data_IF_891824938676
#
_entry.id   IF_891824938676
#
_cell.length_a   1.000
_cell.length_b   1.000
_cell.length_c   1.000
_cell.angle_alpha   90.00
_cell.angle_beta   90.00
_cell.angle_gamma   90.00
#
_symmetry.space_group_name_H-M   'P 1'
#
loop_
_entity.id
_entity.type
_entity.pdbx_description
1 polymer ?
#
# COMPACT_ATOMS: atom_id res chain seq x y z
N UNK A 1 -0.07 0.90 19.95
CA UNK A 1 0.71 0.29 18.30
C UNK A 1 2.46 1.61 18.29
N UNK A 2 3.20 0.67 17.66
CA UNK A 2 4.41 1.51 17.49
C UNK A 2 5.04 1.20 16.10
N UNK A 3 4.50 0.91 15.33
CA UNK A 3 5.10 1.50 13.30
C UNK A 3 3.49 1.93 12.99
N UNK A 4 3.90 2.81 12.06
CA UNK A 4 2.89 3.60 11.17
C UNK A 4 3.83 3.22 9.42
N UNK A 5 2.99 2.49 8.83
CA UNK A 5 3.37 2.13 7.42
C UNK A 5 2.85 3.18 6.63
N UNK A 6 3.49 3.99 5.73
CA UNK A 6 3.11 4.85 4.87
C UNK A 6 3.49 4.33 3.51
N UNK A 7 1.90 4.23 2.79
CA UNK A 7 1.85 3.83 1.39
C UNK A 7 1.75 5.96 0.88
N UNK A 8 3.19 5.83 0.19
CA UNK A 8 3.46 7.16 -0.07
C UNK A 8 3.28 7.36 -1.79
N UNK A 9 3.01 6.38 -2.65
CA UNK A 9 3.65 6.25 -4.07
C UNK A 9 2.25 4.90 -4.44
N UNK A 10 1.24 5.42 -5.22
CA UNK A 10 0.45 4.60 -6.06
C UNK A 10 0.35 5.64 -7.57
N UNK A 11 -0.59 4.35 -8.44
CA UNK A 11 -1.08 5.09 -9.40
C UNK A 11 -1.38 6.64 -9.81
N UNK A 12 -2.30 6.86 -8.64
CA UNK A 12 -3.06 7.72 -8.58
C UNK A 12 -2.78 9.05 -7.91
N UNK A 13 -1.44 8.90 -7.69
CA UNK A 13 -0.61 9.90 -7.45
C UNK A 13 0.86 9.61 -6.27
N UNK A 14 1.44 10.37 -6.53
CA UNK A 14 3.18 10.49 -5.99
C UNK A 14 3.41 11.11 -4.55
N UNK A 15 3.46 10.95 -3.40
CA UNK A 15 3.28 12.04 -2.30
C UNK A 15 4.78 12.56 -1.69
N UNK A 16 6.03 12.09 -1.96
CA UNK A 16 6.56 12.25 -1.49
C UNK A 16 8.05 12.92 -2.68
N UNK A 17 8.81 14.28 -2.06
CA UNK A 17 9.49 14.85 -2.43
C UNK A 17 11.01 14.47 -3.02
N UNK A 18 11.04 14.34 -4.01
CA UNK A 18 12.48 13.60 -4.18
C UNK A 18 13.54 14.57 -5.18
N UNK A 19 13.90 15.04 -4.60
CA UNK A 19 14.70 16.93 -5.19
C UNK A 19 15.63 16.61 -6.30
N UNK A 20 16.02 15.07 -6.72
CA UNK A 20 16.99 14.58 -8.16
C UNK A 20 15.48 14.10 -9.10
N UNK A 21 14.56 14.43 -8.91
CA UNK A 21 13.66 13.72 -9.86
C UNK A 21 11.85 14.62 -9.50
N UNK A 22 12.43 15.99 -9.98
CA UNK A 22 11.06 16.86 -9.06
C UNK A 22 9.80 16.63 -9.80
N UNK A 23 9.61 16.33 -11.43
CA UNK A 23 8.91 16.19 -11.50
C UNK A 23 7.50 15.06 -11.29
N UNK A 24 8.25 14.04 -10.32
CA UNK A 24 7.69 13.30 -9.53
C UNK A 24 6.23 14.41 -8.68
N UNK A 25 6.55 15.29 -7.96
CA UNK A 25 5.86 16.50 -7.46
C UNK A 25 5.23 17.22 -8.12
N UNK A 26 5.86 17.86 -9.36
CA UNK A 26 5.27 18.51 -9.96
C UNK A 26 4.30 18.35 -10.80
N UNK A 27 4.26 16.72 -11.85
CA UNK A 27 3.38 15.95 -12.49
C UNK A 27 2.31 14.84 -11.37
N UNK A 28 3.45 13.68 -10.75
CA UNK A 28 2.83 12.77 -10.06
C UNK A 28 1.93 12.78 -8.68
N UNK A 29 1.97 14.01 -8.33
CA UNK A 29 1.49 14.44 -7.28
C UNK A 29 0.02 15.12 -8.16
N UNK A 30 -0.27 15.19 -8.85
CA UNK A 30 -1.56 15.70 -9.88
C UNK A 30 -2.67 14.87 -10.79
N UNK A 31 -3.32 14.65 -10.50
CA UNK A 31 -4.66 14.54 -11.28
C UNK A 31 -5.71 15.19 -11.87
N UNK A 32 -6.15 15.27 -12.96
CA UNK A 32 -6.89 16.19 -13.21
C UNK A 32 -8.70 16.06 -13.00
N UNK A 33 -8.72 15.08 -12.30
CA UNK A 33 -9.85 14.09 -11.90
C UNK A 33 -10.22 12.89 -11.39
N UNK A 34 -11.32 12.55 -10.32
CA UNK A 34 -11.71 11.44 -9.58
C UNK A 34 -12.49 10.45 -9.76
N UNK A 35 -12.66 9.39 -10.59
CA UNK A 35 -13.89 8.54 -10.59
C UNK A 35 -14.94 9.04 -9.29
N UNK A 36 -16.12 9.11 -9.88
CA UNK A 36 -17.37 9.40 -8.94
C UNK A 36 -18.40 7.71 -8.75
N UNK A 37 -18.06 7.47 -7.52
CA UNK A 37 -18.48 6.16 -7.62
C UNK A 37 -17.71 4.58 -7.36
N UNK A 38 -18.76 3.73 -7.52
CA UNK A 38 -17.90 2.49 -7.14
C UNK A 38 -17.10 2.59 -8.70
N UNK A 39 -15.84 2.01 -8.24
CA UNK A 39 -14.76 1.19 -9.98
C UNK A 39 -15.84 0.10 -10.65
N UNK A 40 -16.13 0.19 -12.08
CA UNK A 40 -15.13 1.36 -13.04
C UNK A 40 -15.70 2.71 -13.35
N UNK A 41 -16.87 2.69 -12.00
CA UNK A 41 -17.35 4.28 -11.96
C UNK A 41 -18.50 4.72 -12.69
N UNK A 42 -19.30 5.99 -12.11
CA UNK A 42 -20.12 6.27 -12.74
C UNK A 42 -19.91 7.86 -14.24
N UNK A 43 -18.96 8.08 -13.31
CA UNK A 43 -18.16 9.40 -13.91
C UNK A 43 -17.04 10.27 -13.59
N UNK A 44 -16.74 10.95 -13.82
CA UNK A 44 -15.29 11.81 -13.31
C UNK A 44 -15.87 13.15 -12.61
N UNK A 45 -15.07 13.68 -11.75
CA UNK A 45 -15.83 14.77 -10.71
C UNK A 45 -14.82 16.11 -11.32
N UNK A 46 -14.11 16.13 -12.57
CA UNK A 46 -13.90 17.10 -13.37
C UNK A 46 -13.17 18.21 -12.51
N UNK A 47 -12.39 17.66 -11.32
CA UNK A 47 -11.67 18.46 -9.88
C UNK A 47 -10.29 17.73 -10.05
N UNK A 48 -9.75 18.59 -10.27
CA UNK A 48 -8.09 18.48 -10.07
C UNK A 48 -7.69 18.21 -8.77
N UNK A 49 -6.75 17.01 -8.36
CA UNK A 49 -6.61 16.82 -6.85
C UNK A 49 -5.03 16.72 -6.98
N UNK A 50 -4.26 17.48 -5.65
CA UNK A 50 -3.30 17.13 -5.77
C UNK A 50 -2.19 17.34 -4.36
N UNK A 51 -1.71 17.35 -4.05
CA UNK A 51 -0.93 17.08 -2.63
C UNK A 51 0.43 16.44 -2.71
N UNK A 52 1.44 16.72 -1.89
CA UNK A 52 2.48 16.04 -1.38
C UNK A 52 3.49 16.47 -0.50
N UNK A 53 3.92 15.71 0.19
CA UNK A 53 5.06 16.40 1.42
C UNK A 53 6.09 16.38 0.85
N UNK A 54 6.97 17.56 1.53
CA UNK A 54 8.42 18.18 0.95
C UNK A 54 9.34 17.10 1.68
N UNK A 55 10.31 17.41 1.57
CA UNK A 55 11.56 16.03 2.99
C UNK A 55 11.09 16.89 3.81
N UNK A 56 10.97 18.34 4.21
CA UNK A 56 10.96 18.71 5.43
C UNK A 56 9.62 18.63 6.55
N UNK A 57 8.63 18.31 5.99
CA UNK A 57 7.40 18.21 6.26
C UNK A 57 7.55 16.67 6.92
N UNK A 58 8.15 15.71 6.27
CA UNK A 58 8.53 14.11 6.53
C UNK A 58 9.28 14.10 7.59
N UNK A 59 10.48 15.40 7.48
CA UNK A 59 11.37 14.71 8.92
C UNK A 59 10.41 15.38 10.21
N UNK A 60 9.28 16.70 10.15
CA UNK A 60 9.22 16.96 11.03
C UNK A 60 8.03 15.55 11.66
N UNK A 61 7.36 15.00 10.89
CA UNK A 61 6.22 13.70 10.68
C UNK A 61 7.44 12.51 11.46
N UNK A 62 8.29 12.36 11.03
CA UNK A 62 8.98 11.82 11.54
C UNK A 62 9.69 11.58 13.03
N UNK A 63 10.08 12.91 13.14
CA UNK A 63 10.08 13.59 14.78
C UNK A 63 8.68 13.38 15.09
N UNK A 64 7.97 13.87 14.76
CA UNK A 64 6.77 14.22 15.77
C UNK A 64 6.56 12.01 16.32
N UNK A 65 6.60 10.99 15.41
CA UNK A 65 6.31 10.46 15.63
C UNK A 65 7.14 9.13 16.41
N UNK A 66 8.99 9.32 16.37
CA UNK A 66 9.59 9.49 17.33
C UNK A 66 9.58 9.28 18.28
N UNK A 67 9.09 10.64 19.34
CA UNK A 67 8.68 11.50 20.59
C UNK A 67 7.42 10.74 21.10
N UNK A 68 6.57 9.77 20.14
CA UNK A 68 5.44 8.82 20.70
C UNK A 68 6.03 7.16 20.35
N UNK A 69 7.31 6.79 19.92
CA UNK A 69 8.25 5.58 19.94
C UNK A 69 7.45 5.01 18.83
N UNK A 70 7.12 5.65 17.55
CA UNK A 70 6.31 5.25 16.58
C UNK A 70 7.25 5.17 15.55
N UNK A 71 7.78 4.19 14.81
CA UNK A 71 8.49 4.21 13.57
C UNK A 71 8.16 3.93 12.51
N UNK A 72 8.26 4.93 11.62
CA UNK A 72 7.16 5.12 10.16
C UNK A 72 7.92 4.27 9.57
N UNK A 73 7.80 3.70 8.48
CA UNK A 73 8.39 2.57 7.84
C UNK A 73 7.72 3.26 6.27
N UNK A 74 8.27 4.05 5.57
CA UNK A 74 8.07 4.65 3.91
C UNK A 74 7.53 3.04 3.10
N UNK A 75 6.77 3.24 2.20
CA UNK A 75 6.78 2.50 0.87
C UNK A 75 7.05 3.47 -0.48
N UNK A 76 7.74 2.66 -1.33
CA UNK A 76 7.98 3.34 -2.78
C UNK A 76 7.13 1.95 -3.72
N UNK A 77 6.49 1.59 -4.21
CA UNK A 77 5.53 1.18 -4.47
C UNK A 77 6.34 0.53 -6.22
N UNK A 78 6.56 -0.69 -6.76
CA UNK A 78 7.36 -1.37 -7.76
C UNK A 78 7.39 -2.88 -7.57
N UNK A 79 7.05 -3.27 -8.53
CA UNK A 79 7.42 -2.67 -9.99
C UNK A 79 5.57 -1.77 -10.02
N UNK A 80 4.97 -2.86 -9.95
CA UNK A 80 3.51 -2.52 -10.21
C UNK A 80 3.41 -0.91 -9.53
N UNK A 81 1.66 -0.20 -9.26
CA UNK A 81 1.37 0.62 -8.78
C UNK A 81 1.93 2.39 -9.26
N UNK A 82 2.95 2.18 -10.48
CA UNK A 82 3.91 2.97 -11.18
C UNK A 82 3.13 4.20 -11.91
N UNK A 83 1.53 4.37 -11.95
CA UNK A 83 1.43 5.38 -13.29
C UNK A 83 1.58 6.49 -13.17
N UNK A 84 1.63 6.95 -11.95
CA UNK A 84 2.05 8.27 -11.51
C UNK A 84 3.59 8.89 -11.28
N UNK A 85 4.51 7.97 -11.41
CA UNK A 85 5.76 7.77 -11.58
C UNK A 85 5.93 7.93 -13.22
N UNK A 86 5.31 6.91 -14.10
CA UNK A 86 5.55 6.94 -15.25
C UNK A 86 4.88 8.33 -16.39
N UNK A 87 3.62 9.03 -15.50
CA UNK A 87 2.75 10.25 -16.10
C UNK A 87 4.14 11.04 -15.82
N UNK A 88 4.75 11.30 -14.66
CA UNK A 88 5.80 12.15 -14.68
C UNK A 88 7.65 11.66 -15.58
N UNK A 89 7.46 10.70 -16.08
CA UNK A 89 8.33 9.81 -16.76
C UNK A 89 8.40 9.06 -17.39
N UNK A 90 7.84 9.38 -18.63
CA UNK A 90 7.15 8.00 -19.68
C UNK A 90 8.37 7.23 -19.62
N UNK A 91 9.58 7.64 -19.72
CA UNK A 91 10.62 6.51 -20.39
C UNK A 91 10.96 5.25 -19.27
N UNK A 92 10.07 5.51 -18.15
CA UNK A 92 10.33 4.21 -16.92
C UNK A 92 8.79 3.35 -17.37
N UNK A 93 8.56 3.60 -18.57
CA UNK A 93 7.01 2.39 -18.86
C UNK A 93 7.66 1.39 -19.92
N UNK A 94 7.20 0.12 -20.41
CA UNK A 94 7.91 -0.83 -21.66
C UNK A 94 7.31 0.58 -22.68
N UNK A 95 6.64 1.13 -22.70
CA UNK A 95 5.59 1.96 -24.05
C UNK A 95 5.53 3.11 -23.91
N UNK A 96 6.32 4.06 -23.85
CA UNK A 96 6.41 5.46 -23.33
C UNK A 96 5.52 6.13 -24.06
N UNK A 97 5.41 5.69 -25.40
CA UNK A 97 4.38 6.72 -26.42
C UNK A 97 2.82 5.82 -26.46
N UNK A 98 2.68 4.76 -25.93
CA UNK A 98 1.33 4.40 -25.53
C UNK A 98 0.59 5.07 -24.77
N UNK A 99 -0.86 5.53 -24.88
CA UNK A 99 -1.60 6.12 -24.09
C UNK A 99 -1.81 5.90 -22.76
N UNK A 100 -1.64 6.08 -21.43
CA UNK A 100 -2.39 5.50 -20.02
C UNK A 100 -4.53 5.42 -20.85
N UNK A 101 -4.30 4.00 -19.92
CA UNK A 101 -5.17 3.54 -20.30
C UNK A 101 -6.26 3.68 -19.15
N UNK A 102 -7.54 4.58 -18.98
CA UNK A 102 -8.59 4.58 -18.12
C UNK A 102 -9.65 4.40 -19.05
N UNK A 103 -10.81 3.89 -18.52
CA UNK A 103 -12.22 3.91 -18.86
C UNK A 103 -12.66 5.28 -19.18
N UNK A 104 -13.24 5.52 -20.37
CA UNK A 104 -12.94 6.79 -21.39
C UNK A 104 -14.52 7.41 -20.72
N UNK A 105 -15.21 6.89 -19.73
CA UNK A 105 -16.41 7.93 -18.94
C UNK A 105 -15.92 7.86 -17.60
N UNK A 106 -14.13 7.84 -17.21
CA UNK A 106 -13.67 7.80 -16.11
C UNK A 106 -12.60 8.97 -16.51
N UNK A 107 -12.23 9.37 -17.67
CA UNK A 107 -11.13 10.17 -17.99
C UNK A 107 -11.42 11.72 -17.96
N UNK A 108 -10.58 12.89 -16.85
CA UNK A 108 -11.71 14.13 -16.88
C UNK A 108 -11.63 14.27 -18.72
N UNK A 109 -12.43 15.32 -18.91
CA UNK A 109 -12.38 16.38 -20.32
C UNK A 109 -11.21 16.90 -20.43
N UNK A 110 -10.60 17.08 -19.87
CA UNK A 110 -9.38 18.46 -19.35
C UNK A 110 -7.96 16.71 -19.94
N UNK A 111 -7.69 15.31 -19.72
CA UNK A 111 -7.16 14.35 -19.98
C UNK A 111 -7.48 14.10 -20.76
N UNK A 112 -8.80 13.87 -21.21
CA UNK A 112 -9.19 13.34 -22.35
C UNK A 112 -8.58 14.84 -23.77
N UNK A 113 -8.57 15.64 -23.51
CA UNK A 113 -8.14 16.97 -24.48
C UNK A 113 -6.70 16.72 -24.37
N UNK A 114 -5.68 16.77 -23.57
CA UNK A 114 -4.50 16.48 -23.58
C UNK A 114 -3.85 15.36 -24.21
N UNK A 115 -4.79 13.88 -23.83
CA UNK A 115 -4.00 13.09 -24.80
C UNK A 115 -4.07 13.24 -26.05
N UNK A 116 -5.27 14.05 -27.02
CA UNK A 116 -5.09 13.67 -28.43
C UNK A 116 -3.76 15.24 -29.05
N UNK A 117 -2.90 15.61 -27.87
CA UNK A 117 -1.64 16.12 -28.13
C UNK A 117 -0.41 15.20 -28.28
N UNK A 118 0.55 15.75 -27.45
CA UNK A 118 1.46 15.00 -27.28
C UNK A 118 2.00 14.00 -25.86
N UNK A 119 1.08 14.60 -25.15
CA UNK A 119 1.03 13.91 -24.00
C UNK A 119 0.74 12.90 -23.88
N UNK A 120 0.91 11.70 -23.53
CA UNK A 120 0.60 9.89 -23.79
C UNK A 120 0.52 9.84 -22.21
N UNK A 121 1.27 10.22 -21.45
CA UNK A 121 1.34 9.47 -19.67
C UNK A 121 0.31 10.09 -18.89
N UNK A 122 -0.29 9.70 -18.21
CA UNK A 122 -1.16 10.59 -17.30
C UNK A 122 -1.01 9.83 -15.90
N UNK A 123 -1.29 10.61 -14.73
CA UNK A 123 -1.82 9.62 -13.50
C UNK A 123 -3.26 9.42 -13.67
N UNK A 124 -3.47 8.06 -12.84
CA UNK A 124 -4.46 7.52 -12.68
C UNK A 124 -5.54 8.29 -12.43
N UNK A 125 -6.80 8.20 -12.99
CA UNK A 125 -8.20 9.00 -12.35
C UNK A 125 -9.32 7.98 -11.79
N UNK A 126 -8.88 6.89 -11.95
CA UNK A 126 -9.65 5.74 -11.25
C UNK A 126 -9.17 5.04 -10.50
N UNK A 127 -9.65 3.81 -9.90
CA UNK A 127 -9.27 3.36 -9.12
C UNK A 127 -8.95 1.62 -9.55
N UNK A 128 -7.94 0.92 -9.13
CA UNK A 128 -7.84 -0.45 -9.49
C UNK A 128 -6.60 -1.02 -9.96
N UNK A 129 -6.17 -2.14 -10.65
CA UNK A 129 -5.19 -2.61 -10.86
C UNK A 129 -4.42 -1.87 -12.18
N UNK A 130 -3.19 -1.22 -12.32
CA UNK A 130 -2.88 -0.32 -13.81
C UNK A 130 -1.88 -1.42 -14.60
N UNK A 131 -1.63 -1.72 -15.50
CA UNK A 131 -1.15 -2.45 -16.94
C UNK A 131 0.08 -1.71 -16.91
N UNK A 132 0.25 -0.64 -17.25
CA UNK A 132 1.57 0.02 -16.89
C UNK A 132 2.46 0.34 -16.33
N UNK A 133 3.31 -0.80 -16.01
CA UNK A 133 4.09 -1.16 -14.54
C UNK A 133 5.81 -0.73 -15.51
N UNK A 134 6.84 -0.76 -14.33
CA UNK A 134 8.26 0.09 -14.37
C UNK A 134 8.70 -1.16 -15.46
N UNK A 135 9.45 -0.75 -16.07
CA UNK A 135 9.92 -1.45 -17.44
C UNK A 135 11.69 -2.23 -16.74
N UNK A 136 12.02 -2.97 -16.64
CA UNK A 136 12.67 -3.50 -15.81
C UNK A 136 14.57 -3.02 -16.43
N UNK A 137 14.39 -1.83 -16.96
CA UNK A 137 15.50 -1.55 -17.65
C UNK A 137 16.90 -0.70 -16.97
N UNK A 138 17.71 -0.48 -17.25
CA UNK A 138 19.08 0.27 -16.27
C UNK A 138 18.55 1.32 -15.84
N UNK A 139 17.81 2.20 -16.85
CA UNK A 139 17.56 3.71 -16.27
C UNK A 139 16.41 3.66 -15.51
N UNK A 140 15.41 2.44 -15.45
CA UNK A 140 15.15 2.28 -14.12
C UNK A 140 15.33 1.97 -12.75
N UNK A 141 16.55 1.02 -13.09
CA UNK A 141 16.88 0.78 -11.93
C UNK A 141 17.73 1.98 -11.24
N UNK A 142 18.59 2.42 -11.77
CA UNK A 142 19.10 3.95 -11.68
C UNK A 142 18.26 4.80 -11.13
N UNK A 143 17.02 5.27 -11.91
CA UNK A 143 15.95 5.90 -11.21
C UNK A 143 15.90 5.48 -9.95
N UNK A 144 15.59 4.32 -9.51
CA UNK A 144 14.85 4.01 -8.28
C UNK A 144 15.98 4.13 -7.07
N UNK A 145 17.30 3.73 -7.47
CA UNK A 145 17.83 3.47 -6.93
C UNK A 145 18.54 4.64 -6.33
N UNK A 146 17.92 5.81 -7.12
CA UNK A 146 18.55 7.54 -6.82
C UNK A 146 17.02 8.08 -5.79
N UNK A 147 16.06 7.50 -6.27
CA UNK A 147 14.77 7.68 -5.91
C UNK A 147 15.00 7.04 -4.13
N UNK A 148 15.57 5.91 -3.75
CA UNK A 148 15.44 5.08 -2.56
C UNK A 148 16.77 5.47 -2.02
N UNK A 149 17.73 6.55 -2.21
CA UNK A 149 19.10 7.16 -1.82
C UNK A 149 18.71 7.92 -0.99
N UNK A 150 17.38 9.09 -1.39
CA UNK A 150 16.90 10.10 -0.88
C UNK A 150 15.71 9.70 0.22
N UNK A 151 14.94 8.29 0.06
CA UNK A 151 14.06 7.89 0.84
C UNK A 151 15.11 7.16 1.79
N UNK A 152 16.17 6.62 2.08
CA UNK A 152 16.70 6.09 3.22
C UNK A 152 17.40 6.78 3.90
N UNK A 153 17.64 8.13 3.80
CA UNK A 153 17.96 9.41 4.10
C UNK A 153 17.02 10.46 5.23
N UNK A 154 15.63 10.40 4.63
CA UNK A 154 14.28 10.89 5.43
C UNK A 154 13.95 9.94 6.13
N UNK A 155 14.54 8.69 6.39
CA UNK A 155 13.26 7.55 6.96
C UNK A 155 14.49 6.74 8.41
N UNK A 156 14.44 7.02 9.57
CA UNK A 156 15.55 6.35 10.52
C UNK A 156 14.88 4.62 10.38
N UNK A 157 13.70 4.38 10.09
CA UNK A 157 13.13 2.62 9.69
C UNK A 157 14.46 2.16 9.06
N UNK A 158 14.83 0.63 9.58
CA UNK A 158 15.64 -0.03 9.09
C UNK A 158 14.98 -0.97 8.01
N UNK A 159 13.96 -0.74 7.94
CA UNK A 159 12.72 -1.44 7.05
C UNK A 159 12.60 -0.32 6.06
N UNK A 160 12.53 -0.23 4.58
CA UNK A 160 11.87 0.45 3.30
C UNK A 160 10.49 -1.13 2.91
N UNK A 161 9.22 -0.32 2.66
CA UNK A 161 8.53 -0.96 2.04
C UNK A 161 8.64 -0.70 0.65
N UNK A 162 8.60 -2.23 -0.27
CA UNK A 162 8.85 -2.08 -1.52
C UNK A 162 7.34 -1.89 -2.94
N UNK A 163 6.57 -2.32 -1.71
CA UNK A 163 4.95 -3.14 -2.58
C UNK A 163 5.33 -4.32 -2.83
N UNK A 164 5.10 -5.09 -4.33
CA UNK A 164 5.54 -5.52 -5.32
C UNK A 164 4.40 -6.39 -5.62
N UNK A 165 2.96 -6.12 -4.97
CA UNK A 165 1.47 -6.29 -5.39
C UNK A 165 0.89 -5.74 -6.74
N UNK A 166 0.28 -6.43 -7.07
CA UNK A 166 -0.84 -6.34 -8.29
C UNK A 166 0.25 -5.78 -9.55
N UNK A 167 0.85 -6.96 -9.80
CA UNK A 167 1.80 -6.18 -10.95
C UNK A 167 1.47 -6.91 -11.97
N UNK A 168 0.64 -6.24 -12.99
CA UNK A 168 0.48 -7.79 -14.06
C UNK A 168 1.71 -7.47 -15.03
N UNK A 169 1.56 -9.10 -15.59
CA UNK A 169 2.50 -9.16 -16.34
C UNK A 169 2.56 -8.91 -17.87
N UNK A 170 1.35 -7.78 -17.95
CA UNK A 170 0.53 -7.83 -19.57
C UNK A 170 1.82 -6.87 -20.69
N UNK A 171 2.30 -6.29 -20.52
CA UNK A 171 3.25 -5.37 -20.76
C UNK A 171 4.36 -5.61 -21.02
N UNK A 172 5.13 -6.59 -19.96
CA UNK A 172 5.84 -7.45 -19.92
C UNK A 172 6.09 -8.66 -21.49
N UNK A 173 4.70 -9.16 -21.15
CA UNK A 173 4.71 -10.58 -22.45
C UNK A 173 5.13 -9.86 -23.70
N UNK A 174 4.44 -8.49 -23.85
CA UNK A 174 4.06 -8.13 -25.44
C UNK A 174 5.91 -7.21 -25.77
N UNK A 175 6.55 -6.55 -24.43
CA UNK A 175 7.62 -6.34 -24.78
C UNK A 175 8.71 -6.61 -25.15
N UNK A 176 9.30 -6.43 -26.35
CA UNK A 176 10.64 -7.06 -26.75
C UNK A 176 11.75 -7.50 -26.13
N UNK A 177 12.03 -5.77 -25.47
CA UNK A 177 12.90 -5.42 -24.18
C UNK A 177 12.78 -6.51 -22.98
N UNK A 178 11.31 -6.58 -22.40
CA UNK A 178 11.69 -7.68 -21.34
C UNK A 178 11.45 -9.19 -22.10
N UNK A 179 11.27 -9.42 -23.07
CA UNK A 179 11.60 -10.98 -23.82
C UNK A 179 12.68 -11.27 -24.02
N UNK A 180 14.01 -10.47 -24.51
CA UNK A 180 15.08 -10.42 -24.74
C UNK A 180 15.90 -10.48 -23.12
N UNK A 181 15.40 -10.16 -22.32
CA UNK A 181 16.14 -9.86 -20.72
C UNK A 181 15.84 -11.00 -20.44
N UNK A 182 14.43 -11.64 -20.23
CA UNK A 182 13.96 -13.02 -19.73
C UNK A 182 15.27 -13.86 -20.52
N UNK A 183 15.55 -14.04 -21.65
CA UNK A 183 16.38 -14.70 -22.46
C UNK A 183 17.73 -14.67 -22.01
N UNK A 184 18.51 -13.42 -21.54
CA UNK A 184 19.38 -13.16 -21.45
C UNK A 184 19.79 -13.42 -19.97
N UNK A 185 18.91 -13.27 -19.17
CA UNK A 185 19.16 -13.52 -17.65
C UNK A 185 18.55 -14.82 -17.86
N UNK A 186 18.10 -16.02 -18.29
CA UNK A 186 18.03 -17.17 -18.42
C UNK A 186 16.75 -17.56 -17.42
N UNK A 187 15.57 -16.96 -17.26
CA UNK A 187 14.41 -16.92 -16.51
C UNK A 187 13.42 -17.53 -16.95
N UNK A 188 12.57 -17.96 -16.50
CA UNK A 188 11.58 -18.85 -17.08
C UNK A 188 10.40 -17.81 -17.70
N UNK A 189 9.85 -16.81 -16.77
CA UNK A 189 8.44 -15.99 -17.59
C UNK A 189 8.78 -15.07 -16.75
N UNK A 190 7.69 -13.95 -16.73
CA UNK A 190 7.28 -12.69 -16.33
C UNK A 190 7.28 -12.46 -14.76
N UNK A 191 7.06 -13.88 -13.73
CA UNK A 191 7.41 -13.77 -12.80
C UNK A 191 8.85 -13.86 -12.08
N UNK A 192 9.41 -14.78 -12.75
CA UNK A 192 10.77 -14.51 -12.47
C UNK A 192 11.20 -13.61 -12.80
N UNK A 193 10.81 -12.46 -14.21
CA UNK A 193 11.14 -11.15 -14.49
C UNK A 193 11.09 -10.39 -12.98
N UNK A 194 9.67 -10.48 -12.32
CA UNK A 194 9.75 -9.76 -11.39
C UNK A 194 10.13 -9.74 -9.94
N UNK A 195 11.25 -11.15 -9.56
CA UNK A 195 12.04 -11.74 -8.33
C UNK A 195 13.25 -11.06 -8.83
N UNK A 196 13.48 -10.97 -10.66
CA UNK A 196 14.98 -10.71 -10.87
C UNK A 196 14.66 -8.79 -10.52
N UNK A 197 13.53 -8.13 -10.53
CA UNK A 197 13.45 -6.47 -10.25
C UNK A 197 13.25 -6.70 -8.93
N UNK A 198 13.12 -7.62 -7.99
CA UNK A 198 12.80 -7.32 -6.57
C UNK A 198 13.94 -7.56 -6.06
N UNK A 199 14.60 -8.20 -6.19
CA UNK A 199 16.37 -9.31 -6.15
C UNK A 199 17.26 -7.46 -6.10
N UNK A 200 17.29 -7.14 -6.94
CA UNK A 200 17.87 -5.88 -7.75
C UNK A 200 17.59 -4.76 -6.68
N UNK A 201 16.35 -4.31 -6.53
CA UNK A 201 16.51 -3.09 -5.76
C UNK A 201 16.54 -4.02 -3.88
N UNK A 202 16.32 -4.87 -3.54
CA UNK A 202 16.98 -5.80 -1.95
C UNK A 202 18.50 -5.57 -2.26
N UNK A 203 19.18 -5.95 -3.25
CA UNK A 203 20.49 -6.02 -3.00
C UNK A 203 21.09 -4.41 -2.82
N UNK A 204 20.32 -3.56 -3.38
CA UNK A 204 20.45 -2.40 -3.45
C UNK A 204 20.39 -1.27 -2.03
N UNK A 205 19.25 -1.85 -1.48
CA UNK A 205 18.87 -1.89 0.12
C UNK A 205 19.13 -1.93 1.14
N UNK A 206 20.01 -3.56 0.72
CA UNK A 206 20.78 -3.79 1.81
C UNK A 206 22.45 -3.37 1.83
N UNK A 207 22.55 -2.94 0.46
CA UNK A 207 23.92 -2.01 0.70
C UNK A 207 23.71 -0.64 1.76
N UNK A 208 22.84 -0.34 1.33
CA UNK A 208 22.34 0.90 2.73
C UNK A 208 21.77 0.54 4.09
N UNK A 209 22.41 -0.83 4.57
CA UNK A 209 22.01 -1.52 5.84
C UNK A 209 20.52 -1.55 5.97
N UNK A 210 20.00 -1.49 5.01
CA UNK A 210 18.51 -1.27 4.95
C UNK A 210 17.82 -2.62 4.86
N UNK A 211 16.95 -3.40 5.45
CA UNK A 211 15.49 -4.77 4.93
C UNK A 211 14.43 -4.32 4.02
N UNK A 212 13.91 -4.92 3.19
CA UNK A 212 12.89 -4.86 2.96
C UNK A 212 11.70 -5.67 3.36
N UNK A 213 10.45 -4.64 3.46
CA UNK A 213 9.26 -5.83 3.48
C UNK A 213 8.69 -5.37 1.76
N UNK A 214 8.04 -6.51 1.58
CA UNK A 214 6.82 -6.58 0.49
C UNK A 214 5.22 -7.54 0.34
N UNK A 215 4.75 -7.05 -0.05
CA UNK A 215 3.61 -7.25 -0.42
C UNK A 215 3.85 -9.35 -0.63
N UNK A 216 2.45 -10.11 0.06
CA UNK A 216 2.83 -11.87 -0.62
C UNK A 216 3.68 -11.90 -1.56
N UNK A 217 2.68 -11.47 -3.27
CA UNK A 217 3.15 -11.70 -4.51
C UNK A 217 4.78 -11.66 -4.36
N UNK A 218 5.69 -11.09 -3.74
CA UNK A 218 7.12 -11.31 -3.84
C UNK A 218 8.19 -12.58 -3.26
N UNK A 219 7.19 -13.87 -3.33
CA UNK A 219 7.42 -14.95 -3.04
C UNK A 219 7.14 -15.88 -4.31
N UNK A 220 6.32 -14.86 -5.43
CA UNK A 220 6.17 -15.12 -6.69
C UNK A 220 8.04 -15.37 -7.87
N UNK A 221 8.43 -16.71 -8.61
CA UNK A 221 9.34 -16.65 -8.70
C UNK A 221 11.32 -16.48 -7.66
N UNK A 222 10.44 -16.75 -6.63
CA UNK A 222 11.32 -17.03 -6.02
C UNK A 222 11.93 -15.32 -4.66
N UNK A 223 11.81 -16.01 -3.55
CA UNK A 223 11.91 -14.57 -2.51
C UNK A 223 13.32 -14.65 -2.17
N UNK A 224 13.71 -13.44 -2.03
CA UNK A 224 15.03 -12.69 -1.66
C UNK A 224 15.55 -12.83 -0.54
N UNK A 225 16.51 -13.65 -0.13
CA UNK A 225 17.02 -14.17 1.24
C UNK A 225 16.54 -13.53 2.52
N UNK A 226 16.84 -12.08 2.55
CA UNK A 226 16.78 -11.15 3.50
C UNK A 226 15.41 -10.46 3.65
N UNK A 227 14.30 -10.77 2.81
CA UNK A 227 13.14 -9.73 2.61
C UNK A 227 11.89 -10.38 3.76
N UNK A 228 11.21 -9.43 4.36
CA UNK A 228 10.20 -9.99 5.39
C UNK A 228 9.18 -9.84 4.15
N UNK A 229 8.14 -10.59 4.50
CA UNK A 229 6.77 -10.70 3.84
C UNK A 229 5.76 -9.98 4.32
N UNK A 230 4.71 -9.26 3.43
CA UNK A 230 3.52 -9.02 4.12
C UNK A 230 2.06 -9.55 4.02
N UNK A 231 1.68 -10.37 4.58
CA UNK A 231 0.67 -10.92 4.16
C UNK A 231 -0.64 -10.92 4.17
N UNK A 232 -1.56 -10.60 3.10
CA UNK A 232 -2.79 -9.67 2.89
C UNK A 232 -3.85 -10.18 1.97
N UNK A 233 -3.79 -10.86 1.43
CA UNK A 233 -4.63 -12.30 0.26
C UNK A 233 -5.02 -13.35 1.45
N UNK A 234 -5.14 -13.15 2.70
CA UNK A 234 -5.06 -14.13 3.37
C UNK A 234 -4.14 -14.25 4.53
N UNK A 235 -3.62 -15.59 5.42
CA UNK A 235 -3.20 -15.57 5.89
C UNK A 235 -1.71 -16.61 5.07
N UNK A 236 -1.72 -17.62 3.83
CA UNK A 236 -1.49 -18.25 3.66
C UNK A 236 -0.15 -18.20 2.85
N UNK A 237 0.08 -16.47 2.51
CA UNK A 237 1.32 -16.14 1.68
C UNK A 237 2.66 -15.68 3.58
N UNK A 238 1.70 -15.39 4.30
CA UNK A 238 2.70 -15.44 5.58
C UNK A 238 2.90 -16.78 6.01
N UNK A 239 2.27 -17.69 5.87
CA UNK A 239 2.09 -19.52 6.50
C UNK A 239 3.13 -19.78 5.53
N UNK A 240 3.51 -19.58 4.13
CA UNK A 240 4.62 -20.07 3.42
C UNK A 240 5.98 -19.15 3.73
N UNK A 241 6.10 -18.02 3.93
CA UNK A 241 7.36 -17.40 4.52
C UNK A 241 7.69 -17.58 5.28
N UNK A 242 7.03 -18.00 6.93
CA UNK A 242 7.49 -18.43 8.04
C UNK A 242 8.10 -19.79 7.89
N UNK A 243 6.97 -20.65 7.01
CA UNK A 243 8.13 -21.99 6.88
C UNK A 243 9.25 -21.93 6.38
N UNK A 244 9.37 -21.31 5.50
CA UNK A 244 10.90 -20.63 5.52
C UNK A 244 11.76 -19.84 5.60
N UNK A 245 11.55 -19.76 7.17
CA UNK A 245 12.04 -18.96 7.76
C UNK A 245 12.69 -17.34 7.63
N UNK A 246 11.89 -16.83 6.82
CA UNK A 246 11.13 -14.91 6.42
C UNK A 246 10.69 -14.77 7.62
N UNK A 247 10.47 -13.50 8.44
CA UNK A 247 9.99 -12.67 8.84
C UNK A 247 8.40 -12.13 7.85
N UNK A 248 8.05 -12.32 8.75
CA UNK A 248 6.45 -11.94 8.35
C UNK A 248 5.59 -11.07 9.11
N UNK A 249 4.69 -10.12 8.87
CA UNK A 249 4.02 -8.87 9.26
C UNK A 249 2.26 -9.67 8.79
N UNK A 250 1.55 -9.75 9.30
CA UNK A 250 0.01 -10.25 9.06
C UNK A 250 -0.74 -9.15 8.92
N UNK A 251 -1.68 -8.79 7.50
CA UNK A 251 -2.42 -7.82 7.19
C UNK A 251 -3.32 -9.10 6.64
N UNK A 252 -4.14 -9.73 7.14
CA UNK A 252 -5.15 -10.46 6.27
C UNK A 252 -6.35 -9.75 5.75
N UNK A 253 -6.78 -9.76 4.86
CA UNK A 253 -8.01 -8.35 4.25
C UNK A 253 -9.24 -8.82 4.87
N UNK A 254 -9.63 -9.85 5.38
CA UNK A 254 -10.63 -10.49 6.33
C UNK A 254 -10.56 -10.20 7.64
N UNK A 255 -9.77 -9.55 8.23
CA UNK A 255 -9.41 -9.22 9.72
C UNK A 255 -8.91 -7.69 9.54
N UNK A 256 -8.17 -7.46 8.38
CA UNK A 256 -6.82 -6.01 8.94
C UNK A 256 -7.28 -4.73 7.65
N UNK A 257 -8.34 -5.09 7.06
CA UNK A 257 -9.08 -3.84 5.75
C UNK A 257 -9.65 -3.32 6.24
N UNK A 258 -9.36 -2.20 6.61
CA UNK A 258 -10.34 -1.49 7.59
C UNK A 258 -10.82 -0.33 6.73
N UNK A 259 -10.62 -0.30 5.44
CA UNK A 259 -11.32 0.09 3.71
C UNK A 259 -13.02 -0.16 3.69
N UNK A 260 -12.91 -1.83 4.20
CA UNK A 260 -13.88 -2.44 4.84
C UNK A 260 -15.13 -1.70 5.04
N UNK A 261 -16.22 -1.81 5.16
CA UNK A 261 -17.97 -1.48 5.45
C UNK A 261 -17.87 -2.31 7.23
N UNK A 262 -18.29 -1.73 7.81
CA UNK A 262 -17.92 -2.16 9.45
C UNK A 262 -19.19 -2.67 10.25
N UNK A 263 -20.68 -2.17 9.26
CA UNK A 263 -22.15 -2.79 10.22
C UNK A 263 -22.75 -2.99 8.64
N UNK A 264 -23.91 -3.53 9.07
CA UNK A 264 -25.16 -4.15 7.71
C UNK A 264 -26.47 -3.27 8.71
N UNK A 265 -27.53 -2.82 7.73
CA UNK A 265 -27.54 -3.26 6.37
C UNK A 265 -25.78 -2.17 5.43
N UNK A 266 -25.40 -2.31 4.50
CA UNK A 266 -24.47 -1.22 4.02
C UNK A 266 -25.07 0.20 3.10
N UNK A 267 -25.80 -0.43 2.79
CA UNK A 267 -26.91 0.91 2.15
C UNK A 267 -26.90 2.16 3.27
N UNK A 268 -26.96 1.72 4.41
CA UNK A 268 -27.09 2.63 5.36
C UNK A 268 -25.45 3.57 5.66
N UNK A 269 -24.60 2.29 5.63
CA UNK A 269 -23.01 3.36 5.63
C UNK A 269 -22.68 4.01 4.46
N UNK A 270 -21.49 5.02 4.74
CA UNK A 270 -20.63 5.55 3.59
C UNK A 270 -20.07 4.92 2.84
N UNK A 271 -20.12 5.01 1.79
CA UNK A 271 -19.19 4.17 0.78
C UNK A 271 -18.43 3.80 1.05
N UNK A 272 -17.80 2.63 1.15
CA UNK A 272 -17.02 1.88 1.43
C UNK A 272 -16.16 1.15 0.10
N UNK A 273 -15.60 0.48 0.20
CA UNK A 273 -14.90 -0.53 -1.07
C UNK A 273 -15.48 -1.49 -1.36
N UNK A 274 -16.21 -2.16 -0.46
CA UNK A 274 -16.82 -3.34 -0.43
C UNK A 274 -16.52 -3.95 1.22
N UNK A 275 -16.50 -5.31 1.03
CA UNK A 275 -16.08 -6.35 2.10
C UNK A 275 -17.31 -6.05 3.58
N UNK A 276 -16.73 -7.04 4.42
CA UNK A 276 -17.30 -6.78 5.77
C UNK A 276 -16.56 -6.87 6.78
N UNK A 277 -15.69 -5.88 7.32
CA UNK A 277 -14.69 -6.50 8.65
C UNK A 277 -15.14 -5.63 9.74
N UNK A 278 -16.21 -5.93 10.70
CA UNK A 278 -16.66 -5.76 12.11
C UNK A 278 -15.87 -5.26 12.78
N UNK A 279 -15.85 -4.88 14.01
CA UNK A 279 -15.14 -4.61 15.23
C UNK A 279 -14.92 -5.98 15.76
N UNK A 280 -16.38 -6.90 15.50
CA UNK A 280 -16.15 -8.06 16.42
C UNK A 280 -14.90 -8.92 15.58
N UNK A 281 -15.10 -8.94 14.10
CA UNK A 281 -14.22 -9.93 13.30
C UNK A 281 -13.05 -9.56 13.75
N UNK A 282 -12.78 -8.19 13.70
CA UNK A 282 -11.06 -7.72 14.15
C UNK A 282 -10.68 -7.82 15.38
N UNK A 283 -11.43 -8.00 16.44
CA UNK A 283 -11.17 -8.56 17.45
C UNK A 283 -10.99 -9.89 17.54
N UNK A 284 -11.92 -10.89 16.97
CA UNK A 284 -11.37 -12.36 17.06
C UNK A 284 -10.17 -13.02 16.75
N UNK A 285 -9.38 -12.23 15.76
CA UNK A 285 -8.39 -12.50 15.06
C UNK A 285 -7.06 -12.78 15.91
N UNK A 286 -6.39 -13.79 16.08
CA UNK A 286 -4.90 -13.93 16.00
C UNK A 286 -4.23 -14.62 15.36
N UNK A 287 -2.86 -13.23 14.94
CA UNK A 287 -2.06 -13.56 14.13
C UNK A 287 -1.17 -14.56 14.01
N UNK A 288 -0.50 -15.81 14.93
CA UNK A 288 -0.25 -16.63 14.68
C UNK A 288 -1.08 -18.00 14.17
N UNK A 289 -0.71 -18.20 12.99
CA UNK A 289 -1.58 -19.51 12.94
C UNK A 289 -1.18 -20.52 13.22
N UNK A 290 -2.61 -21.32 12.86
CA UNK A 290 -2.41 -22.82 13.97
C UNK A 290 -1.53 -23.69 13.34
N UNK A 291 -1.40 -23.41 11.60
CA UNK A 291 -0.62 -24.25 11.02
C UNK A 291 0.98 -24.30 10.98
N UNK A 292 1.54 -23.33 12.08
CA UNK A 292 2.96 -23.07 12.06
C UNK A 292 3.30 -23.67 13.52
N UNK A 293 4.34 -24.36 13.27
CA UNK A 293 5.56 -25.10 14.62
C UNK A 293 5.47 -23.76 15.53
N UNK A 294 5.86 -24.65 16.29
CA UNK A 294 6.52 -23.74 17.59
C UNK A 294 7.97 -23.25 17.06
N UNK A 295 8.82 -23.47 16.24
CA UNK A 295 9.97 -22.97 15.45
C UNK A 295 9.79 -22.24 14.71
N UNK A 296 8.50 -22.41 13.73
CA UNK A 296 8.19 -21.09 12.88
C UNK A 296 7.36 -20.33 13.48
N UNK A 297 6.90 -20.05 14.22
CA UNK A 297 5.84 -18.65 15.34
C UNK A 297 6.56 -17.66 15.29
N UNK A 298 7.70 -17.71 15.46
CA UNK A 298 8.76 -16.78 15.73
C UNK A 298 9.28 -15.61 14.64
N UNK A 299 8.88 -16.38 13.48
CA UNK A 299 9.10 -15.50 12.29
C UNK A 299 7.75 -14.14 12.46
N UNK A 300 6.96 -14.69 12.77
CA UNK A 300 5.39 -13.64 12.78
C UNK A 300 5.85 -12.62 13.72
N UNK A 301 6.23 -11.27 13.08
CA UNK A 301 6.79 -10.11 14.06
C UNK A 301 5.52 -9.49 14.32
N UNK A 302 4.28 -9.79 14.03
CA UNK A 302 3.23 -9.19 14.60
C UNK A 302 2.43 -8.89 13.06
N UNK A 303 1.00 -7.95 13.18
CA UNK A 303 0.27 -7.71 12.33
C UNK A 303 -0.56 -6.49 12.62
N UNK A 304 -0.99 -5.87 11.54
CA UNK A 304 -1.23 -3.88 10.86
C UNK A 304 -2.71 -4.27 10.22
N UNK A 305 -2.96 -3.26 11.04
CA UNK A 305 -4.48 -3.10 10.10
C UNK A 305 -4.11 -1.41 9.16
N UNK A 306 -4.65 -1.93 7.62
CA UNK A 306 -4.36 -1.11 6.32
C UNK A 306 -5.74 -0.55 6.28
N UNK A 307 -5.47 0.79 5.78
CA UNK A 307 -6.37 1.83 5.70
C UNK A 307 -6.31 2.08 4.15
N UNK A 308 -6.76 1.15 3.08
CA UNK A 308 -6.91 2.21 1.84
C UNK A 308 -8.06 3.09 1.38
N UNK A 309 -7.52 3.76 0.71
CA UNK A 309 -8.23 5.68 1.10
C UNK A 309 -9.07 6.11 -0.20
N UNK A 310 -9.47 5.15 -1.58
CA UNK A 310 -10.08 5.21 -2.54
C UNK A 310 -11.39 5.51 -2.51
N UNK A 311 -12.31 5.45 -1.34
CA UNK A 311 -13.53 6.18 -0.29
C UNK A 311 -13.02 6.61 0.50
N UNK A 312 -11.93 7.12 0.62
CA UNK A 312 -12.17 7.92 1.91
C UNK A 312 -11.35 9.09 2.11
N UNK A 313 -12.11 10.55 1.54
CA UNK A 313 -11.89 11.80 0.60
C UNK A 313 -11.23 12.59 1.96
N UNK A 314 -11.91 12.32 3.04
CA UNK A 314 -11.30 13.29 4.61
C UNK A 314 -11.04 12.38 5.87
N UNK A 315 -9.94 13.52 6.29
CA UNK A 315 -9.83 12.93 7.63
C UNK A 315 -11.12 12.34 8.64
N UNK A 316 -12.16 12.90 8.56
CA UNK A 316 -13.34 12.78 9.15
C UNK A 316 -13.87 11.29 8.84
N UNK A 317 -13.97 10.97 7.40
CA UNK A 317 -13.72 9.64 7.16
C UNK A 317 -12.65 8.27 7.52
N UNK A 318 -12.01 8.97 7.52
CA UNK A 318 -10.51 7.87 7.87
C UNK A 318 -11.02 7.93 9.19
N UNK A 319 -10.99 8.48 10.45
CA UNK A 319 -11.50 8.29 11.59
C UNK A 319 -12.47 7.56 11.97
N UNK A 320 -13.89 7.24 11.15
CA UNK A 320 -14.89 6.65 11.18
C UNK A 320 -14.61 5.63 10.77
N UNK A 321 -13.64 5.13 9.71
CA UNK A 321 -13.46 4.07 9.40
C UNK A 321 -12.70 3.01 10.66
N UNK A 322 -11.84 3.58 11.06
CA UNK A 322 -10.41 3.73 12.01
C UNK A 322 -11.00 2.90 13.67
N UNK A 323 -11.46 3.77 14.02
CA UNK A 323 -12.16 3.90 15.16
C UNK A 323 -13.72 3.08 15.24
N UNK A 324 -14.25 2.35 15.93
CA UNK A 324 -13.13 1.68 17.00
C UNK A 324 -12.21 0.28 16.69
N UNK A 325 -11.86 0.15 15.40
CA UNK A 325 -11.46 -0.74 15.13
C UNK A 325 -10.17 -1.29 15.68
N UNK A 326 -9.34 0.09 15.14
CA UNK A 326 -7.89 0.40 15.61
C UNK A 326 -7.86 -0.33 17.23
N UNK A 327 -8.91 0.19 18.05
CA UNK A 327 -8.31 -0.54 19.79
C UNK A 327 -8.93 -1.67 19.60
N UNK A 328 -9.73 -2.45 18.93
CA UNK A 328 -9.78 -3.96 18.78
C UNK A 328 -8.46 -4.84 18.30
N UNK A 329 -7.55 -4.03 17.72
CA UNK A 329 -6.58 -4.26 16.90
C UNK A 329 -5.58 -4.46 17.62
N UNK A 330 -5.16 -3.63 18.39
CA UNK A 330 -4.47 -2.77 19.29
C UNK A 330 -4.65 -3.62 20.71
N UNK A 331 -5.63 -4.40 21.27
CA UNK A 331 -5.80 -5.22 22.12
C UNK A 331 -5.30 -6.77 21.80
N UNK A 332 -5.72 -7.30 20.25
CA UNK A 332 -5.24 -8.51 19.65
C UNK A 332 -3.84 -8.41 19.90
N UNK A 333 -3.15 -7.44 19.43
CA UNK A 333 -1.69 -7.48 19.19
C UNK A 333 -0.89 -7.13 21.09
N UNK A 334 -1.79 -6.61 22.09
CA UNK A 334 -0.86 -6.55 22.90
C UNK A 334 -1.53 -7.26 24.07
N UNK A 335 -2.15 -8.16 24.00
CA UNK A 335 -2.88 -8.72 25.51
C UNK A 335 -2.60 -9.98 24.81
N UNK A 336 -2.24 -11.31 25.85
CA UNK A 336 -2.08 -12.58 25.75
C UNK A 336 -3.94 -13.32 25.20
N UNK A 337 -3.45 -14.24 24.46
CA UNK A 337 -4.81 -14.80 23.64
C UNK A 337 -5.76 -15.58 24.93
N UNK A 338 -5.23 -15.94 25.63
CA UNK A 338 -6.22 -16.56 27.13
C UNK A 338 -6.39 -15.58 27.98
N UNK A 339 -6.60 -14.00 27.68
CA UNK A 339 -6.74 -12.78 28.09
C UNK A 339 -8.01 -12.03 27.53
N UNK A 340 -8.53 -12.62 26.63
CA UNK A 340 -9.21 -11.63 25.19
C UNK A 340 -10.25 -12.41 25.75
N UNK A 341 -11.04 -11.35 25.95
CA UNK A 341 -12.77 -11.79 26.47
C UNK A 341 -13.74 -10.66 25.75
N UNK A 342 -14.79 -10.88 24.61
CA UNK A 342 -15.20 -9.82 23.99
C UNK A 342 -16.26 -8.93 24.91
N UNK A 343 -16.86 -9.67 25.57
CA UNK A 343 -17.89 -9.16 26.71
C UNK A 343 -17.32 -7.65 27.47
N UNK A 344 -15.91 -8.38 27.94
CA UNK A 344 -15.31 -7.84 28.69
C UNK A 344 -14.36 -6.44 27.92
N UNK A 345 -13.97 -6.62 26.76
CA UNK A 345 -13.67 -5.78 25.51
C UNK A 345 -14.65 -4.57 25.23
N UNK A 346 -16.08 -5.22 25.24
CA UNK A 346 -16.99 -4.19 25.06
C UNK A 346 -17.56 -3.47 25.99
N UNK A 347 -17.08 -3.79 27.21
CA UNK A 347 -16.93 -2.58 28.09
C UNK A 347 -16.04 -1.61 28.59
N UNK A 348 -15.01 -2.13 28.03
CA UNK A 348 -13.78 -1.16 28.36
C UNK A 348 -13.78 -0.67 27.06
N UNK A 349 -14.28 -0.66 25.92
CA UNK A 349 -14.45 -0.02 24.52
C UNK A 349 -15.15 1.24 25.02
N UNK A 350 -16.51 1.18 26.12
CA UNK A 350 -17.34 2.20 26.25
C UNK A 350 -16.47 3.33 27.10
N UNK A 351 -15.24 3.46 27.74
CA UNK A 351 -14.50 4.40 28.25
C UNK A 351 -13.71 4.66 27.14
N UNK A 352 -12.83 3.94 26.46
CA UNK A 352 -12.47 4.64 25.16
C UNK A 352 -13.49 5.65 24.72
N UNK A 353 -14.53 5.26 23.95
CA UNK A 353 -15.50 6.48 23.62
C UNK A 353 -15.28 7.77 24.36
N UNK A 354 -15.52 7.72 25.80
CA UNK A 354 -14.88 9.02 26.26
C UNK A 354 -14.11 9.71 26.44
N UNK A 355 -12.79 9.11 25.54
CA UNK A 355 -11.45 9.58 25.28
C UNK A 355 -11.81 10.47 23.85
N UNK A 356 -12.41 9.51 22.78
CA UNK A 356 -12.81 9.72 21.33
C UNK A 356 -13.80 10.90 21.42
N UNK A 357 -14.95 11.35 22.20
CA UNK A 357 -15.68 12.45 22.56
C UNK A 357 -15.12 13.46 22.99
N UNK A 358 -13.99 13.40 24.07
CA UNK A 358 -12.89 14.77 24.39
C UNK A 358 -12.27 14.77 23.58
N UNK A 359 -11.62 13.80 22.83
CA UNK A 359 -10.80 14.64 21.78
C UNK A 359 -11.30 14.89 20.73
N UNK A 360 -12.27 14.83 20.51
CA UNK A 360 -13.10 15.38 18.56
C UNK A 360 -13.13 14.74 18.01
N UNK A 361 -12.66 13.15 18.03
CA UNK A 361 -12.44 11.82 16.86
C UNK A 361 -13.32 11.49 16.50
N UNK A 362 -13.98 11.60 15.26
CA UNK A 362 -15.01 11.15 14.87
C UNK A 362 -14.67 9.24 15.00
N UNK A 363 -15.73 8.40 15.19
CA UNK A 363 -16.04 7.17 15.17
C UNK A 363 -17.03 6.40 14.32
N UNK A 364 -17.09 5.17 14.35
CA UNK A 364 -18.42 4.86 14.10
C UNK A 364 -19.10 4.00 15.21
N UNK A 365 -20.37 4.37 15.79
CA UNK A 365 -21.59 4.03 16.64
C UNK A 365 -22.44 3.18 17.28
N UNK A 366 -21.91 1.75 15.93
CA UNK A 366 -23.00 0.70 16.07
C UNK A 366 -22.21 -0.16 17.16
N UNK A 367 -21.27 -0.33 18.05
CA UNK A 367 -21.36 -1.27 19.14
C UNK A 367 -21.34 -0.10 20.54
N UNK A 368 -21.93 1.02 19.84
CA UNK A 368 -22.28 1.94 21.39
C UNK A 368 -23.48 2.31 21.48
N UNK A 369 -24.46 2.05 20.75
CA UNK A 369 -25.96 1.60 20.45
C UNK A 369 -26.29 0.56 21.62
N UNK A 370 -27.56 1.03 22.11
CA UNK A 370 -28.12 -0.29 23.02
C UNK A 370 -28.79 -1.59 21.89
#
# INVERSE_FOLDING_TARGET
MNRFHWHLTEDQGWRIEIKKYPRLTEVGAFRNGTIVGHYPGETNDETPYKGFYTQEEIKDIVDYAVKRHITIIPEIELPGHSSAAIAAYPELSCFPYEPTVIPENMMSKKSLKEMKGDRKKFVQETWGVCNDVFVPSEATFTFLENVLSEVVTLFPSNYIHIGGDECPKKNWKRSRFCQNLIKKKGLKDEHELQSYFIQRIEKYLNSKGKKIIGWDEILEGGIAPSATVMSWRGEQGGIVAAKQKHDVVMTPNNFCYFDHYQAKPTEEEPLAIGGYTPVEEVYSYYPIPGELKEDEQKYILGAQGNVWTEYMANTSKVEYMILPRMTALSEVLWTSKESKNWEEFKLRLQNMRRIYDKDGYNYAKHLFTK
#
